data_IF_483649431095
#
_entry.id   IF_483649431095
#
_cell.length_a   1.000
_cell.length_b   1.000
_cell.length_c   1.000
_cell.angle_alpha   90.00
_cell.angle_beta   90.00
_cell.angle_gamma   90.00
#
_symmetry.space_group_name_H-M   'P 1'
#
loop_
_entity.id
_entity.type
_entity.pdbx_description
1 polymer ?
#
# COMPACT_ATOMS: atom_id res chain seq x y z
N UNK A 1 -35.62 -1.81 14.07
CA UNK A 1 -34.65 -1.41 14.44
C UNK A 1 -33.17 -2.07 14.28
N UNK A 2 -32.64 -2.05 12.92
CA UNK A 2 -31.51 -3.29 12.49
C UNK A 2 -29.87 -2.91 12.04
N UNK A 3 -29.82 -1.43 13.06
CA UNK A 3 -28.41 -0.88 12.62
C UNK A 3 -27.30 -1.58 13.45
N UNK A 4 -27.88 -1.73 14.91
CA UNK A 4 -26.36 -1.85 15.84
C UNK A 4 -26.18 -3.82 15.69
N UNK A 5 -26.81 -4.35 15.36
CA UNK A 5 -26.54 -5.90 14.66
C UNK A 5 -25.75 -5.84 13.92
N UNK A 6 -25.46 -4.94 12.17
CA UNK A 6 -24.79 -5.49 11.48
C UNK A 6 -22.81 -4.45 11.66
N UNK A 7 -22.87 -3.91 13.10
CA UNK A 7 -22.04 -3.11 13.76
C UNK A 7 -20.96 -4.09 13.95
N UNK A 8 -21.60 -5.17 15.13
CA UNK A 8 -21.39 -5.92 16.00
C UNK A 8 -20.98 -7.30 15.13
N UNK A 9 -21.69 -7.53 14.10
CA UNK A 9 -21.52 -8.43 12.87
C UNK A 9 -19.65 -8.42 12.58
N UNK A 10 -19.56 -7.11 11.68
CA UNK A 10 -18.68 -6.52 11.50
C UNK A 10 -17.43 -6.83 12.00
N UNK A 11 -17.61 -6.28 13.43
CA UNK A 11 -16.19 -6.39 14.43
C UNK A 11 -15.73 -7.62 14.70
N UNK A 12 -16.88 -8.55 14.93
CA UNK A 12 -16.45 -10.34 15.16
C UNK A 12 -16.09 -11.09 13.93
N UNK A 13 -16.49 -10.51 12.39
CA UNK A 13 -15.73 -10.75 11.35
C UNK A 13 -14.42 -10.66 11.31
N UNK A 14 -14.11 -9.20 11.24
CA UNK A 14 -12.99 -8.19 11.78
C UNK A 14 -11.96 -8.90 13.02
N UNK A 15 -12.26 -9.29 13.69
CA UNK A 15 -11.49 -10.24 14.68
C UNK A 15 -11.01 -11.49 14.07
N UNK A 16 -12.08 -12.26 14.16
CA UNK A 16 -11.92 -13.30 13.19
C UNK A 16 -10.93 -13.46 12.26
N UNK A 17 -10.89 -12.49 11.23
CA UNK A 17 -10.02 -12.26 10.05
C UNK A 17 -8.56 -12.07 10.95
N UNK A 18 -8.00 -10.95 11.66
CA UNK A 18 -7.51 -10.90 12.32
C UNK A 18 -6.47 -12.20 13.10
N UNK A 19 -7.39 -12.95 13.62
CA UNK A 19 -6.68 -14.54 14.07
C UNK A 19 -6.34 -15.26 13.06
N UNK A 20 -7.20 -15.37 12.23
CA UNK A 20 -6.40 -16.32 11.10
C UNK A 20 -5.27 -15.71 10.34
N UNK A 21 -5.08 -15.01 10.06
CA UNK A 21 -3.91 -14.03 9.67
C UNK A 21 -2.63 -14.14 10.23
N UNK A 22 -2.87 -14.38 11.65
CA UNK A 22 -1.79 -14.42 12.84
C UNK A 22 -2.02 -15.93 12.57
N UNK A 23 -2.59 -16.47 12.93
CA UNK A 23 -1.98 -18.15 12.61
C UNK A 23 -1.78 -18.71 11.46
N UNK A 24 -1.85 -17.82 10.15
CA UNK A 24 -1.36 -18.33 8.73
C UNK A 24 0.35 -17.83 9.07
N UNK A 25 0.48 -16.75 9.20
CA UNK A 25 1.85 -16.23 9.35
C UNK A 25 2.37 -16.97 10.51
N UNK A 26 1.75 -17.39 11.49
CA UNK A 26 2.87 -18.45 12.58
C UNK A 26 3.36 -19.46 11.73
N UNK A 27 2.25 -20.12 10.89
CA UNK A 27 2.55 -21.05 10.14
C UNK A 27 3.54 -21.14 9.18
N UNK A 28 3.32 -20.01 8.89
CA UNK A 28 4.21 -19.64 7.17
C UNK A 28 5.38 -19.39 7.91
N UNK A 29 5.96 -19.14 8.86
CA UNK A 29 7.23 -18.65 9.46
C UNK A 29 7.50 -19.98 10.01
N UNK A 30 7.08 -21.44 10.40
CA UNK A 30 7.60 -22.78 10.68
C UNK A 30 7.98 -23.02 9.20
N UNK A 31 6.89 -23.13 7.72
CA UNK A 31 7.61 -23.12 6.80
C UNK A 31 8.92 -22.87 6.09
N UNK A 32 9.05 -21.35 6.22
CA UNK A 32 9.96 -20.69 5.98
C UNK A 32 11.10 -21.25 6.89
N UNK A 33 11.09 -21.40 8.29
CA UNK A 33 12.16 -21.65 9.00
C UNK A 33 12.50 -23.70 8.72
N UNK A 34 11.60 -24.37 8.20
CA UNK A 34 12.26 -25.79 7.76
C UNK A 34 11.81 -26.12 6.10
N UNK A 35 12.12 -24.91 5.19
CA UNK A 35 12.12 -24.49 4.34
C UNK A 35 13.95 -25.37 3.62
N UNK A 36 14.11 -26.40 3.24
CA UNK A 36 15.36 -26.86 2.73
C UNK A 36 15.38 -25.74 1.64
N UNK A 37 16.77 -25.18 1.62
CA UNK A 37 17.49 -25.16 0.30
C UNK A 37 16.83 -25.30 -0.67
N UNK A 38 15.97 -25.28 -1.74
CA UNK A 38 16.28 -25.75 -3.06
C UNK A 38 14.65 -24.98 -4.20
N UNK A 39 15.58 -24.14 -4.85
CA UNK A 39 14.88 -23.75 -6.07
C UNK A 39 13.48 -24.49 -6.71
N UNK A 40 12.62 -23.89 -7.75
CA UNK A 40 12.05 -24.10 -8.34
C UNK A 40 10.37 -25.24 -8.01
N UNK A 41 9.28 -24.37 -8.11
CA UNK A 41 8.05 -25.36 -8.73
C UNK A 41 7.01 -24.42 -9.07
N UNK A 42 7.17 -23.32 -9.86
CA UNK A 42 5.11 -23.19 -10.22
C UNK A 42 4.59 -24.36 -10.29
N UNK A 43 3.11 -23.73 -9.84
CA UNK A 43 2.07 -25.23 -10.54
C UNK A 43 2.65 -26.88 -10.89
N UNK A 44 1.97 -27.56 -9.49
CA UNK A 44 0.99 -28.63 -9.80
C UNK A 44 0.74 -29.29 -8.90
N UNK A 45 -0.76 -29.11 -8.81
CA UNK A 45 -1.32 -30.62 -8.40
C UNK A 45 -0.61 -31.78 -7.92
N UNK A 46 -0.48 -32.33 -6.42
CA UNK A 46 -0.29 -33.64 -6.47
C UNK A 46 -0.39 -34.50 -7.23
N UNK A 47 0.62 -34.93 -7.70
CA UNK A 47 1.45 -36.16 -8.32
C UNK A 47 2.49 -36.33 -8.54
N UNK A 48 3.52 -36.37 -7.90
CA UNK A 48 4.91 -37.19 -7.41
C UNK A 48 6.04 -36.87 -8.81
N UNK A 49 6.62 -36.09 -8.02
CA UNK A 49 8.35 -36.08 -8.39
C UNK A 49 9.32 -37.55 -9.11
N UNK A 50 10.20 -37.11 -10.08
CA UNK A 50 11.41 -36.18 -9.61
C UNK A 50 12.45 -35.49 -10.43
N UNK A 51 12.54 -34.80 -10.49
CA UNK A 51 14.39 -34.12 -10.62
C UNK A 51 14.74 -33.85 -12.07
N UNK A 52 15.86 -32.77 -12.08
CA UNK A 52 17.20 -32.37 -12.73
C UNK A 52 16.43 -31.60 -14.27
N UNK A 53 17.24 -30.61 -14.66
CA UNK A 53 18.43 -29.60 -14.78
C UNK A 53 18.24 -28.39 -14.99
N UNK A 54 19.15 -27.40 -14.72
CA UNK A 54 19.00 -25.99 -14.86
C UNK A 54 20.48 -25.51 -15.68
N UNK A 55 20.07 -24.76 -16.81
CA UNK A 55 21.16 -23.74 -16.53
C UNK A 55 20.77 -21.99 -17.06
N UNK A 56 21.33 -21.26 -16.51
CA UNK A 56 21.54 -19.95 -16.57
C UNK A 56 20.24 -19.15 -16.45
N UNK A 57 20.66 -17.89 -16.15
CA UNK A 57 21.50 -17.06 -15.74
C UNK A 57 21.03 -15.70 -14.38
N UNK A 58 22.54 -15.26 -14.35
CA UNK A 58 23.05 -14.72 -13.74
C UNK A 58 22.83 -13.30 -13.61
N UNK A 59 21.57 -12.89 -12.70
CA UNK A 59 21.84 -11.16 -12.30
C UNK A 59 21.52 -10.84 -11.14
N UNK A 60 23.18 -10.81 -10.18
CA UNK A 60 22.79 -9.76 -8.90
C UNK A 60 21.74 -8.71 -9.06
N UNK A 61 20.93 -8.72 -8.51
CA UNK A 61 20.48 -7.43 -7.74
C UNK A 61 20.38 -7.47 -6.40
N UNK A 62 21.74 -7.22 -5.39
CA UNK A 62 21.36 -6.56 -4.54
C UNK A 62 19.95 -5.61 -4.10
N UNK A 63 18.68 -6.13 -3.55
CA UNK A 63 17.52 -4.60 -3.22
C UNK A 63 18.72 -3.69 -2.34
N UNK A 64 19.26 -2.84 -2.81
CA UNK A 64 19.45 -1.61 -2.06
C UNK A 64 17.66 -1.07 -1.78
N UNK A 65 17.88 -1.41 -0.94
CA UNK A 65 16.66 -0.51 0.15
C UNK A 65 17.02 1.17 -0.29
N UNK A 66 16.73 1.36 -1.27
CA UNK A 66 16.53 2.86 -1.27
C UNK A 66 15.54 3.66 -0.17
N UNK A 67 16.82 4.19 0.55
CA UNK A 67 15.51 5.39 1.54
C UNK A 67 15.44 6.38 0.89
N UNK A 68 14.20 5.81 0.26
CA UNK A 68 13.17 6.52 -0.60
C UNK A 68 12.55 8.00 0.54
N UNK A 69 12.97 8.95 -0.10
CA UNK A 69 13.33 10.06 1.04
C UNK A 69 11.78 10.34 0.61
N UNK A 70 11.52 9.81 2.54
CA UNK A 70 10.01 9.76 2.53
C UNK A 70 9.26 11.32 2.56
N UNK A 71 10.08 12.22 2.62
CA UNK A 71 10.00 14.14 2.02
C UNK A 71 9.43 14.21 1.08
N UNK A 72 9.31 13.44 -0.32
CA UNK A 72 9.21 13.52 -1.45
C UNK A 72 8.14 12.60 -1.69
N UNK A 73 7.50 12.06 -0.56
CA UNK A 73 6.22 10.77 -0.92
C UNK A 73 5.06 11.67 -0.75
N UNK A 74 4.96 12.52 -0.03
CA UNK A 74 4.41 13.38 0.64
C UNK A 74 3.47 14.43 -0.58
N UNK A 75 4.46 15.44 -0.87
CA UNK A 75 4.08 16.03 -2.13
C UNK A 75 3.49 15.33 -3.43
N UNK A 76 4.10 14.11 -3.93
CA UNK A 76 4.48 13.23 -4.55
C UNK A 76 2.44 13.25 -4.66
N UNK A 77 2.24 12.58 -3.24
CA UNK A 77 0.90 11.82 -3.04
C UNK A 77 -0.11 13.35 -3.40
N UNK A 78 0.60 14.62 -3.27
CA UNK A 78 -0.27 15.75 -3.32
C UNK A 78 -0.69 15.86 -5.08
N UNK A 79 0.53 16.04 -5.28
CA UNK A 79 0.79 16.16 -7.08
C UNK A 79 0.26 15.50 -7.93
N UNK A 80 -0.13 13.75 -7.39
CA UNK A 80 -0.63 12.48 -8.20
C UNK A 80 -1.96 12.57 -8.16
N UNK A 81 -2.99 13.08 -7.02
CA UNK A 81 -4.46 13.43 -7.72
C UNK A 81 -4.20 14.85 -8.13
N UNK A 82 -5.01 14.53 -9.38
CA UNK A 82 -5.02 15.36 -10.16
C UNK A 82 -5.83 16.28 -9.85
N UNK A 83 -7.10 16.23 -8.94
CA UNK A 83 -7.96 16.88 -8.30
C UNK A 83 -7.02 18.30 -7.14
N UNK A 84 -6.19 17.70 -6.51
CA UNK A 84 -5.53 18.49 -5.22
C UNK A 84 -4.32 19.05 -5.93
N UNK A 85 -3.62 18.52 -7.23
CA UNK A 85 -2.89 19.14 -7.73
C UNK A 85 -3.57 20.45 -8.52
N UNK A 86 -5.04 20.97 -9.26
CA UNK A 86 -5.53 21.80 -9.79
C UNK A 86 -5.54 22.79 -8.82
N UNK A 87 -6.10 22.46 -7.76
CA UNK A 87 -6.68 22.98 -6.14
C UNK A 87 -5.31 23.96 -6.00
N UNK A 88 -4.13 22.97 -5.98
CA UNK A 88 -3.40 23.69 -5.54
C UNK A 88 -2.67 24.68 -6.47
N UNK A 89 -2.47 24.71 -7.75
CA UNK A 89 -2.53 25.19 -8.88
C UNK A 89 -3.55 26.41 -8.94
N UNK A 90 -4.79 26.46 -8.72
CA UNK A 90 -5.49 27.74 -8.40
C UNK A 90 -5.67 28.30 -7.00
N UNK A 91 -5.08 27.94 -5.28
CA UNK A 91 -4.58 28.64 -4.61
C UNK A 91 -3.32 29.40 -4.90
N UNK A 92 -1.84 29.45 -5.70
CA UNK A 92 -1.00 29.97 -6.10
C UNK A 92 -1.46 31.42 -7.73
N UNK A 93 -2.34 31.17 -8.20
CA UNK A 93 -3.15 31.69 -8.52
C UNK A 93 -3.98 32.98 -8.12
N UNK A 94 -4.68 32.46 -7.27
CA UNK A 94 -5.80 33.71 -5.99
C UNK A 94 -4.32 34.10 -5.02
N UNK A 95 -3.47 33.58 -4.77
CA UNK A 95 -2.38 34.12 -3.61
C UNK A 95 -1.54 35.50 -4.37
N UNK A 96 -1.57 35.35 -5.79
CA UNK A 96 -0.64 36.39 -6.55
C UNK A 96 -1.21 37.44 -6.73
N UNK A 97 -2.80 37.46 -6.44
CA UNK A 97 -3.34 38.83 -6.42
C UNK A 97 -3.84 39.09 -5.24
N UNK A 98 -3.79 40.32 -5.06
CA UNK A 98 -3.71 40.37 -3.15
C UNK A 98 -5.00 41.27 -2.95
N UNK A 99 -6.13 40.69 -3.27
CA UNK A 99 -7.11 40.74 -3.40
C UNK A 99 -7.74 40.19 -1.76
N UNK A 100 -8.40 40.75 -0.78
CA UNK A 100 -8.90 40.50 0.46
C UNK A 100 -10.31 39.47 0.17
N UNK A 101 -10.33 39.10 -0.63
CA UNK A 101 -11.87 38.28 -1.15
C UNK A 101 -11.11 36.66 -1.61
N UNK A 102 -9.72 37.18 -2.19
CA UNK A 102 -8.85 35.52 -2.81
C UNK A 102 -8.24 35.51 -2.00
N UNK A 103 -7.88 35.93 -0.47
CA UNK A 103 -7.69 35.35 0.73
C UNK A 103 -8.49 34.28 0.92
N UNK A 104 -9.91 34.35 1.33
CA UNK A 104 -11.08 33.91 1.75
C UNK A 104 -11.46 32.42 1.13
N UNK A 105 -11.50 32.82 -0.48
CA UNK A 105 -11.33 31.86 -1.06
C UNK A 105 -10.27 31.07 -1.34
N UNK A 106 -8.89 31.59 -0.84
CA UNK A 106 -7.44 30.47 -0.85
C UNK A 106 -7.87 29.33 0.27
N UNK A 107 -8.13 30.59 1.31
CA UNK A 107 -8.97 29.66 2.92
C UNK A 107 -9.35 28.64 2.39
N UNK A 108 -10.55 28.48 1.85
CA UNK A 108 -10.98 27.45 1.45
C UNK A 108 -10.74 26.69 0.58
N UNK A 109 -10.11 26.78 -0.46
CA UNK A 109 -9.29 25.85 -1.06
C UNK A 109 -8.51 25.16 -0.46
N UNK A 110 -7.62 25.75 0.59
CA UNK A 110 -6.57 25.04 2.08
C UNK A 110 -7.85 24.20 2.52
N UNK A 111 -8.76 24.21 2.79
CA UNK A 111 -9.74 23.63 3.84
C UNK A 111 -10.04 22.38 2.94
N UNK A 112 -10.08 22.73 1.56
CA UNK A 112 -10.56 21.46 0.59
C UNK A 112 -9.63 20.05 0.80
N UNK A 113 -8.36 20.78 0.78
CA UNK A 113 -7.14 20.08 0.21
C UNK A 113 -6.90 19.20 1.80
N UNK A 114 -6.95 19.43 2.73
CA UNK A 114 -7.13 19.18 3.99
C UNK A 114 -7.29 17.78 4.29
#
# INVERSE_FOLDING_TARGET
MYSTSNSDNINKMQQEAMARVKEMQAKAKEYISQAPTSSNLENFQEDLVPRAEIPSDNKNVKELKTKKNENNNLLNSLFEDKEKSLILTLIFILLSEQDENNLVISLILIYLLL
#
